data_IF_500437347953
#
_entry.id   IF_500437347953
#
_cell.length_a   1.000
_cell.length_b   1.000
_cell.length_c   1.000
_cell.angle_alpha   90.00
_cell.angle_beta   90.00
_cell.angle_gamma   90.00
#
_symmetry.space_group_name_H-M   'P 1'
#
loop_
_entity.id
_entity.type
_entity.pdbx_description
1 polymer ?
#
# COMPACT_ATOMS: atom_id res chain seq x y z
N UNK A 1 -52.96 94.11 -0.87
CA UNK A 1 -53.53 92.60 -0.42
C UNK A 1 -51.90 91.78 -1.10
N UNK A 2 -51.94 91.43 -0.02
CA UNK A 2 -50.88 89.36 0.28
C UNK A 2 -50.22 89.63 -0.27
N UNK A 3 -48.70 89.67 0.40
CA UNK A 3 -47.73 88.63 0.91
C UNK A 3 -47.32 88.01 0.29
N UNK A 4 -45.71 88.07 0.00
CA UNK A 4 -44.95 86.53 0.87
C UNK A 4 -43.50 87.22 1.16
N UNK A 5 -43.00 86.53 2.28
CA UNK A 5 -41.34 86.17 2.46
C UNK A 5 -40.92 84.87 2.28
N UNK A 6 -39.92 84.97 1.40
CA UNK A 6 -38.92 83.52 1.31
C UNK A 6 -37.37 84.19 2.07
N UNK A 7 -37.52 83.12 3.28
CA UNK A 7 -36.39 82.88 3.92
C UNK A 7 -35.26 82.30 3.52
N UNK A 8 -34.08 82.62 2.98
CA UNK A 8 -32.62 81.68 2.62
C UNK A 8 -31.94 81.42 3.79
N UNK A 9 -32.04 80.16 4.31
CA UNK A 9 -30.89 79.52 4.84
C UNK A 9 -29.92 78.52 4.26
N UNK A 10 -28.93 79.22 4.65
CA UNK A 10 -27.76 78.49 3.88
C UNK A 10 -26.78 77.71 4.91
N UNK A 11 -27.32 76.06 4.98
CA UNK A 11 -26.47 75.05 5.37
C UNK A 11 -25.53 74.76 4.69
N UNK A 12 -24.38 74.98 6.06
CA UNK A 12 -23.17 74.27 6.20
C UNK A 12 -22.92 73.11 5.98
N UNK A 13 -22.37 72.08 4.86
CA UNK A 13 -22.21 70.67 5.17
C UNK A 13 -20.38 70.45 5.14
N UNK A 14 -20.68 70.28 6.55
CA UNK A 14 -19.41 69.81 6.89
C UNK A 14 -19.13 68.16 6.28
N UNK A 15 -18.40 67.56 5.37
CA UNK A 15 -17.71 66.39 5.64
C UNK A 15 -16.95 66.00 6.33
N UNK A 16 -17.44 64.50 7.27
CA UNK A 16 -16.47 63.92 8.12
C UNK A 16 -16.14 62.80 6.85
N UNK A 17 -14.87 62.90 6.79
CA UNK A 17 -14.62 61.62 6.12
C UNK A 17 -14.31 60.74 7.30
N UNK A 18 -15.04 59.58 7.70
CA UNK A 18 -14.94 58.43 8.55
C UNK A 18 -14.16 57.78 7.79
N UNK A 19 -12.40 57.77 8.13
CA UNK A 19 -11.43 56.61 8.18
C UNK A 19 -11.64 55.50 9.07
N UNK A 20 -12.43 54.03 8.12
CA UNK A 20 -12.23 53.04 8.81
C UNK A 20 -11.29 52.73 8.67
N UNK A 21 -10.22 52.67 10.82
CA UNK A 21 -9.39 51.73 10.68
C UNK A 21 -9.85 50.35 10.49
N UNK A 22 -8.85 49.73 9.34
CA UNK A 22 -9.04 48.52 9.29
C UNK A 22 -8.40 47.69 10.54
N UNK A 23 -8.86 47.29 11.46
CA UNK A 23 -8.08 46.72 12.55
C UNK A 23 -6.98 45.80 12.14
N UNK A 24 -5.74 45.65 12.19
CA UNK A 24 -4.78 44.69 11.73
C UNK A 24 -4.88 43.92 12.64
N UNK A 25 -4.72 42.66 12.06
CA UNK A 25 -5.50 41.24 13.08
C UNK A 25 -4.31 41.01 13.72
N UNK A 26 -3.99 41.75 14.96
CA UNK A 26 -2.80 41.67 15.57
C UNK A 26 -2.39 40.24 15.97
N UNK A 27 -3.09 39.08 15.98
CA UNK A 27 -3.32 37.89 16.11
C UNK A 27 -1.96 37.19 15.09
N UNK A 28 -0.58 36.33 15.38
CA UNK A 28 -0.21 35.35 14.33
C UNK A 28 -1.36 34.42 14.19
N UNK A 29 -2.01 33.91 12.59
CA UNK A 29 -2.32 32.42 12.04
C UNK A 29 -1.51 31.51 12.42
N UNK A 30 -1.94 30.11 13.05
CA UNK A 30 -1.28 29.40 12.92
C UNK A 30 -1.32 28.00 12.04
N UNK A 31 -0.30 27.54 11.64
CA UNK A 31 -0.50 26.26 10.76
C UNK A 31 -0.47 25.51 11.36
N UNK A 32 -1.37 24.36 11.72
CA UNK A 32 -1.59 23.00 12.42
C UNK A 32 -1.96 21.97 11.17
N UNK A 33 -1.31 21.23 11.52
CA UNK A 33 -1.28 19.79 10.68
C UNK A 33 -2.45 19.11 12.29
N UNK A 34 -4.31 18.88 11.63
CA UNK A 34 -5.08 18.63 12.11
C UNK A 34 -5.55 16.82 12.28
N UNK A 35 -5.17 16.47 10.69
CA UNK A 35 -4.93 15.13 10.52
C UNK A 35 -4.14 14.90 9.21
N UNK A 36 -3.77 13.23 9.45
CA UNK A 36 -2.98 13.09 8.60
C UNK A 36 -2.73 11.23 8.56
N UNK A 37 -2.51 10.69 7.18
CA UNK A 37 -2.05 9.45 7.36
C UNK A 37 -0.52 9.60 6.89
N UNK A 38 0.28 10.59 6.87
CA UNK A 38 1.53 10.68 6.52
C UNK A 38 2.42 10.21 7.19
N UNK A 39 2.97 8.96 6.84
CA UNK A 39 4.03 8.14 7.91
C UNK A 39 5.50 8.40 7.35
N UNK A 40 6.62 7.84 8.15
CA UNK A 40 7.94 7.14 7.66
C UNK A 40 7.39 6.05 6.62
N UNK A 41 8.17 5.83 5.98
CA UNK A 41 8.15 4.90 5.41
C UNK A 41 9.33 3.59 5.58
N UNK A 42 8.58 2.30 5.47
CA UNK A 42 9.47 1.20 5.61
C UNK A 42 10.58 0.81 4.30
N UNK A 43 11.85 0.52 4.55
CA UNK A 43 12.68 0.19 3.72
C UNK A 43 12.91 -0.99 3.24
N UNK A 44 12.09 -2.16 3.25
CA UNK A 44 12.08 -3.40 3.76
C UNK A 44 11.63 -3.63 2.49
N UNK A 45 10.70 -3.02 1.51
CA UNK A 45 10.69 -3.36 0.20
C UNK A 45 11.68 -3.49 -1.02
N UNK A 46 12.66 -3.18 -0.48
CA UNK A 46 14.18 -3.55 -1.25
C UNK A 46 14.69 -4.64 -1.38
N UNK A 47 13.65 -5.32 0.35
CA UNK A 47 14.05 -6.94 0.30
C UNK A 47 13.36 -7.90 0.12
N UNK A 48 12.62 -7.71 -0.94
CA UNK A 48 11.41 -8.45 -2.14
C UNK A 48 12.01 -9.05 -3.32
N UNK A 49 12.48 -9.91 -3.58
CA UNK A 49 12.82 -10.43 -4.72
C UNK A 49 11.77 -11.00 -5.51
N UNK A 50 11.38 -9.96 -5.90
CA UNK A 50 10.50 -10.22 -7.45
C UNK A 50 10.67 -11.38 -8.34
N UNK A 51 9.86 -12.29 -8.74
CA UNK A 51 10.29 -13.37 -9.97
C UNK A 51 10.08 -12.61 -11.31
N UNK A 52 9.55 -11.54 -11.27
CA UNK A 52 9.72 -10.37 -13.03
C UNK A 52 10.73 -9.96 -12.64
N UNK A 53 11.21 -9.85 -14.19
CA UNK A 53 11.81 -8.35 -14.27
C UNK A 53 11.12 -7.30 -14.95
N UNK A 54 10.48 -6.48 -14.53
CA UNK A 54 9.67 -5.11 -15.55
C UNK A 54 10.12 -4.79 -16.44
N UNK A 55 11.71 -4.93 -16.41
CA UNK A 55 12.19 -4.69 -17.83
C UNK A 55 12.38 -5.30 -18.91
N UNK A 56 12.15 -6.68 -18.86
CA UNK A 56 12.20 -8.08 -19.82
C UNK A 56 10.65 -7.88 -20.28
N UNK A 57 10.81 -7.84 -21.79
CA UNK A 57 9.39 -7.98 -22.64
C UNK A 57 8.73 -9.09 -22.02
N UNK A 58 9.07 -9.73 -21.87
CA UNK A 58 8.22 -11.11 -21.33
C UNK A 58 6.87 -10.82 -20.33
N UNK A 59 7.64 -10.37 -19.52
CA UNK A 59 6.05 -9.68 -18.37
C UNK A 59 5.35 -9.05 -19.24
N UNK A 60 5.51 -8.33 -20.48
CA UNK A 60 4.55 -7.96 -20.93
C UNK A 60 3.81 -9.08 -21.73
N UNK A 61 4.62 -9.23 -22.68
CA UNK A 61 4.05 -10.97 -23.56
C UNK A 61 3.16 -11.89 -22.21
N UNK A 62 3.22 -11.82 -21.25
CA UNK A 62 2.09 -12.37 -20.39
C UNK A 62 1.41 -11.54 -20.14
N UNK A 63 1.30 -10.21 -19.69
CA UNK A 63 -0.05 -9.50 -19.52
C UNK A 63 -0.91 -9.31 -20.52
N UNK A 64 -0.04 -9.03 -21.85
CA UNK A 64 -0.62 -9.08 -22.87
C UNK A 64 -1.61 -10.53 -23.05
N UNK A 65 -1.21 -12.01 -23.07
CA UNK A 65 -1.95 -13.06 -22.92
C UNK A 65 -3.06 -13.03 -22.19
N UNK A 66 -2.72 -12.38 -20.82
CA UNK A 66 -3.47 -12.57 -19.95
C UNK A 66 -4.92 -11.69 -20.11
N UNK A 67 -4.50 -10.77 -20.47
CA UNK A 67 -5.39 -9.63 -21.33
C UNK A 67 -6.65 -9.94 -22.59
N UNK A 68 -6.12 -11.03 -23.39
CA UNK A 68 -6.66 -11.68 -24.58
C UNK A 68 -7.70 -12.56 -23.69
N UNK A 69 -7.40 -13.32 -22.69
CA UNK A 69 -7.88 -14.28 -22.45
C UNK A 69 -9.68 -14.09 -21.56
N UNK A 70 -9.32 -13.03 -20.47
CA UNK A 70 -10.15 -12.43 -19.83
C UNK A 70 -10.35 -11.22 -19.39
N UNK A 71 -11.43 -10.38 -18.95
CA UNK A 71 -12.01 -9.29 -18.88
C UNK A 71 -11.90 -9.29 -17.32
N UNK A 72 -11.49 -8.51 -16.48
CA UNK A 72 -10.77 -8.19 -15.37
C UNK A 72 -11.29 -6.60 -15.07
N UNK A 73 -11.96 -6.87 -14.18
CA UNK A 73 -12.85 -5.75 -13.57
C UNK A 73 -11.64 -4.97 -12.78
N UNK A 74 -11.85 -3.68 -12.81
CA UNK A 74 -10.54 -2.77 -12.36
C UNK A 74 -11.49 -1.69 -10.78
N UNK A 75 -12.72 -2.26 -10.35
CA UNK A 75 -12.57 -1.45 -9.13
C UNK A 75 -12.25 -1.16 -8.02
N UNK A 76 -11.05 -2.20 -7.72
CA UNK A 76 -10.50 -2.70 -6.36
C UNK A 76 -9.50 -3.88 -6.73
N UNK A 77 -8.27 -3.25 -6.26
CA UNK A 77 -7.36 -4.39 -6.44
C UNK A 77 -7.43 -5.57 -5.64
N UNK A 78 -8.83 -6.29 -4.60
CA UNK A 78 -8.89 -7.46 -4.21
C UNK A 78 -9.77 -8.11 -5.52
N UNK A 79 -10.79 -7.53 -6.04
CA UNK A 79 -11.12 -7.87 -6.94
C UNK A 79 -10.81 -8.56 -8.40
N UNK A 80 -9.49 -7.60 -8.28
CA UNK A 80 -8.64 -8.12 -9.20
C UNK A 80 -8.31 -9.44 -9.01
N UNK A 81 -7.15 -9.34 -8.06
CA UNK A 81 -6.47 -10.70 -7.21
C UNK A 81 -7.74 -11.88 -7.54
N UNK A 82 -8.76 -11.75 -7.22
CA UNK A 82 -9.67 -13.00 -6.96
C UNK A 82 -9.95 -13.18 -8.52
N UNK A 83 -10.55 -12.15 -9.09
CA UNK A 83 -10.60 -12.59 -10.31
C UNK A 83 -9.37 -13.62 -11.31
N UNK A 84 -8.19 -13.31 -11.13
CA UNK A 84 -7.02 -13.64 -11.75
C UNK A 84 -6.54 -14.84 -11.19
N UNK A 85 -6.79 -15.01 -9.50
CA UNK A 85 -6.91 -15.85 -9.02
C UNK A 85 -7.49 -17.23 -9.79
N UNK A 86 -8.88 -16.39 -9.80
CA UNK A 86 -9.82 -18.08 -10.22
C UNK A 86 -9.67 -18.38 -11.38
N UNK A 87 -8.97 -17.78 -12.25
CA UNK A 87 -8.78 -17.80 -13.50
C UNK A 87 -7.71 -18.75 -13.94
N UNK A 88 -6.43 -18.40 -13.00
CA UNK A 88 -5.09 -19.14 -12.80
C UNK A 88 -5.57 -20.80 -12.28
N UNK A 89 -6.15 -20.64 -11.43
CA UNK A 89 -6.48 -21.91 -10.89
C UNK A 89 -7.55 -23.04 -11.47
N UNK A 90 -7.94 -22.28 -12.61
CA UNK A 90 -8.85 -22.99 -13.72
C UNK A 90 -8.18 -23.62 -15.23
N UNK A 91 -7.19 -23.05 -14.82
CA UNK A 91 -5.92 -23.77 -16.21
C UNK A 91 -5.72 -25.00 -15.96
N UNK A 92 -5.27 -25.73 -14.67
CA UNK A 92 -5.41 -27.15 -14.64
C UNK A 92 -5.91 -27.49 -13.74
N UNK A 93 -5.56 -29.41 -13.68
CA UNK A 93 -5.51 -29.61 -12.18
C UNK A 93 -4.85 -30.31 -11.50
N UNK A 94 -4.91 -30.26 -10.15
CA UNK A 94 -3.40 -30.12 -9.47
C UNK A 94 -2.96 -31.45 -9.62
N UNK A 95 -1.36 -31.81 -9.81
CA UNK A 95 -0.47 -33.00 -9.62
C UNK A 95 0.74 -32.73 -9.36
N UNK A 96 1.29 -33.19 -7.93
CA UNK A 96 1.88 -33.30 -6.98
C UNK A 96 2.74 -33.76 -7.41
N UNK A 97 2.90 -35.03 -8.37
CA UNK A 97 4.25 -34.97 -9.28
C UNK A 97 4.69 -34.30 -10.49
N UNK A 98 4.02 -33.73 -11.04
CA UNK A 98 4.19 -33.38 -12.11
C UNK A 98 5.22 -32.02 -12.12
N UNK A 99 6.21 -31.65 -13.03
CA UNK A 99 6.90 -30.64 -12.90
C UNK A 99 7.02 -29.91 -14.47
N UNK A 100 7.21 -28.34 -14.61
CA UNK A 100 7.30 -27.99 -16.08
C UNK A 100 8.56 -28.35 -16.45
N UNK A 101 9.17 -28.17 -17.67
CA UNK A 101 10.69 -28.34 -18.37
C UNK A 101 11.69 -27.16 -17.39
N UNK A 102 12.46 -27.48 -16.90
CA UNK A 102 13.45 -26.48 -16.13
C UNK A 102 13.55 -25.03 -16.71
N UNK A 103 13.15 -24.16 -15.89
CA UNK A 103 13.12 -22.48 -16.42
C UNK A 103 11.90 -22.57 -17.74
N UNK A 104 10.82 -22.69 -17.33
CA UNK A 104 9.48 -22.43 -18.03
C UNK A 104 9.19 -21.45 -17.37
N UNK A 105 9.25 -20.39 -18.18
CA UNK A 105 8.21 -19.24 -18.45
C UNK A 105 6.51 -19.02 -17.53
N UNK A 106 6.09 -18.43 -16.47
CA UNK A 106 4.74 -18.53 -16.49
C UNK A 106 3.65 -18.89 -17.69
N UNK A 107 4.06 -18.04 -18.87
CA UNK A 107 3.82 -18.18 -19.93
C UNK A 107 3.73 -19.42 -20.93
N UNK A 108 4.85 -20.18 -20.62
CA UNK A 108 4.84 -21.45 -21.20
C UNK A 108 4.05 -22.71 -20.62
N UNK A 109 4.18 -22.19 -19.28
CA UNK A 109 3.26 -23.48 -18.38
C UNK A 109 1.88 -22.89 -18.50
N UNK A 110 1.60 -22.05 -18.78
CA UNK A 110 -0.09 -21.24 -19.47
C UNK A 110 -0.49 -22.20 -20.50
N UNK A 111 1.06 -22.44 -21.17
CA UNK A 111 0.38 -22.81 -22.78
C UNK A 111 0.49 -24.26 -22.94
N UNK A 112 1.08 -25.06 -21.59
CA UNK A 112 1.43 -26.53 -21.32
C UNK A 112 0.12 -27.06 -21.40
N UNK A 113 -0.44 -26.49 -20.40
CA UNK A 113 -1.97 -26.27 -19.03
C UNK A 113 -2.89 -26.50 -20.20
N UNK A 114 -2.64 -25.17 -21.17
CA UNK A 114 -3.89 -25.61 -22.05
C UNK A 114 -4.03 -26.61 -23.33
N UNK A 115 -2.63 -27.44 -23.02
CA UNK A 115 -2.46 -28.10 -24.17
C UNK A 115 -2.79 -29.93 -23.27
N UNK A 116 -3.12 -29.51 -21.99
CA UNK A 116 -3.85 -30.87 -20.77
C UNK A 116 -2.32 -31.02 -19.81
N UNK A 117 -1.23 -30.34 -19.95
CA UNK A 117 -0.42 -30.49 -18.49
C UNK A 117 -1.19 -30.09 -17.51
N UNK A 118 -0.51 -30.74 -16.48
CA UNK A 118 -1.06 -30.53 -15.19
C UNK A 118 0.30 -30.31 -14.48
N UNK A 119 0.12 -29.48 -13.21
CA UNK A 119 1.37 -28.93 -12.10
C UNK A 119 0.93 -29.00 -10.63
N UNK A 120 1.71 -29.16 -10.00
CA UNK A 120 1.58 -29.03 -8.39
C UNK A 120 1.53 -27.06 -7.94
N UNK A 121 1.59 -27.23 -6.60
CA UNK A 121 1.69 -26.20 -5.85
C UNK A 121 2.40 -25.24 -6.05
N UNK A 122 3.80 -24.83 -6.62
CA UNK A 122 4.72 -24.48 -6.75
C UNK A 122 4.50 -23.87 -8.08
N UNK A 123 3.83 -24.20 -9.43
CA UNK A 123 3.22 -23.40 -10.19
C UNK A 123 2.04 -22.75 -10.32
N UNK A 124 1.18 -23.20 -9.61
CA UNK A 124 0.39 -22.27 -8.94
C UNK A 124 0.33 -21.03 -8.41
N UNK A 125 1.47 -21.28 -7.53
CA UNK A 125 1.66 -19.98 -6.52
C UNK A 125 2.85 -18.87 -8.13
N UNK A 126 3.80 -19.56 -8.69
CA UNK A 126 4.61 -19.11 -9.33
C UNK A 126 3.75 -18.13 -10.62
N UNK A 127 3.09 -18.72 -11.24
CA UNK A 127 2.01 -18.79 -12.24
C UNK A 127 0.96 -17.45 -12.09
N UNK A 128 0.66 -17.38 -10.63
CA UNK A 128 -0.88 -16.66 -9.75
C UNK A 128 0.47 -15.22 -9.70
N UNK A 129 1.68 -15.43 -9.21
CA UNK A 129 2.55 -14.10 -8.61
C UNK A 129 2.70 -13.69 -10.21
N UNK A 130 3.43 -13.98 -10.84
CA UNK A 130 3.95 -13.40 -11.93
C UNK A 130 2.59 -12.66 -12.67
N UNK A 131 1.74 -13.42 -12.99
CA UNK A 131 0.59 -12.59 -13.34
C UNK A 131 0.10 -11.48 -13.08
N UNK A 132 0.07 -11.55 -11.20
CA UNK A 132 -0.26 -9.87 -10.69
C UNK A 132 1.01 -9.12 -11.10
N UNK A 133 2.26 -9.79 -10.92
CA UNK A 133 3.21 -8.37 -10.95
C UNK A 133 3.74 -8.29 -12.18
N UNK A 134 2.85 -8.99 -13.14
CA UNK A 134 2.68 -8.18 -14.80
C UNK A 134 1.62 -7.18 -14.87
N UNK A 135 1.24 -7.42 -14.09
CA UNK A 135 -0.03 -6.09 -13.89
C UNK A 135 -0.03 -5.04 -13.01
N UNK A 136 1.56 -5.13 -11.98
CA UNK A 136 2.02 -3.65 -11.21
C UNK A 136 1.20 -4.27 -10.03
N UNK A 137 0.65 -5.62 -9.54
CA UNK A 137 0.10 -5.64 -8.09
C UNK A 137 1.38 -6.85 -7.80
N UNK A 138 1.36 -6.14 -6.59
CA UNK A 138 2.70 -6.52 -5.94
C UNK A 138 2.20 -8.01 -5.52
N UNK A 139 3.04 -8.81 -5.13
CA UNK A 139 2.61 -10.01 -4.72
C UNK A 139 4.02 -11.15 -4.87
N UNK A 140 4.12 -12.09 -3.32
CA UNK A 140 5.49 -12.85 -3.77
C UNK A 140 4.78 -13.97 -3.23
N UNK A 141 5.33 -15.56 -3.42
CA UNK A 141 5.23 -16.64 -3.29
C UNK A 141 5.28 -16.80 -1.92
N UNK A 142 4.91 -17.69 -1.12
CA UNK A 142 4.85 -18.19 0.96
C UNK A 142 5.05 -19.42 0.26
N UNK A 143 5.67 -20.17 1.11
CA UNK A 143 5.83 -21.25 1.73
C UNK A 143 5.15 -21.72 2.63
N UNK A 144 4.27 -22.48 3.03
CA UNK A 144 3.89 -23.08 4.15
C UNK A 144 4.48 -24.13 4.85
N UNK A 145 5.21 -24.13 5.37
CA UNK A 145 6.20 -25.23 6.17
C UNK A 145 5.34 -26.54 7.44
N UNK A 146 5.11 -27.29 7.38
CA UNK A 146 4.81 -27.93 8.75
C UNK A 146 6.16 -27.91 9.47
N UNK A 147 5.86 -28.61 10.80
CA UNK A 147 6.99 -28.31 11.80
C UNK A 147 8.41 -29.34 11.91
N UNK A 148 7.77 -30.35 10.88
CA UNK A 148 8.60 -31.55 10.38
C UNK A 148 9.62 -31.32 8.96
N UNK A 149 9.71 -30.07 8.61
CA UNK A 149 10.08 -29.62 7.01
C UNK A 149 11.31 -29.94 6.54
N UNK A 150 12.24 -30.21 7.80
CA UNK A 150 13.23 -30.63 7.60
C UNK A 150 13.60 -31.89 7.58
N UNK A 151 13.27 -33.30 8.09
CA UNK A 151 13.07 -34.43 7.55
C UNK A 151 12.08 -35.33 7.39
N UNK A 152 10.64 -34.44 7.77
CA UNK A 152 9.52 -35.38 7.15
C UNK A 152 9.27 -35.92 5.97
N UNK A 153 8.00 -37.19 5.72
CA UNK A 153 7.96 -37.10 4.06
C UNK A 153 7.54 -36.22 3.34
N UNK A 154 7.51 -36.94 1.66
CA UNK A 154 6.94 -35.58 0.71
C UNK A 154 5.55 -34.82 1.29
N UNK A 155 5.36 -33.72 0.87
CA UNK A 155 4.52 -33.32 1.34
C UNK A 155 4.51 -32.16 2.29
N UNK A 156 5.22 -31.73 2.74
CA UNK A 156 5.78 -31.32 3.94
C UNK A 156 5.70 -29.75 3.89
N UNK A 157 6.01 -28.93 2.83
CA UNK A 157 5.62 -27.68 2.37
C UNK A 157 4.24 -27.62 1.56
N UNK A 158 3.91 -26.15 1.43
CA UNK A 158 2.39 -25.77 0.84
C UNK A 158 2.95 -24.93 0.03
N UNK A 159 2.38 -24.35 -1.14
CA UNK A 159 2.73 -23.09 -1.92
C UNK A 159 1.02 -22.48 -2.10
N UNK A 160 1.34 -21.12 -1.72
CA UNK A 160 0.68 -19.46 -1.75
C UNK A 160 1.24 -18.72 -2.31
N UNK A 161 0.07 -17.71 -2.21
CA UNK A 161 0.82 -16.38 -2.35
C UNK A 161 0.21 -15.37 -1.49
N UNK A 162 1.13 -14.30 -0.67
CA UNK A 162 1.01 -12.81 -0.17
C UNK A 162 0.99 -11.97 -1.27
N UNK A 163 -0.66 -11.35 -1.38
CA UNK A 163 -0.25 -9.80 -2.28
C UNK A 163 -0.60 -8.36 -1.41
N UNK A 164 0.01 -7.65 -1.69
CA UNK A 164 -0.57 -6.84 -1.28
C UNK A 164 -1.55 -5.81 -1.97
N UNK A 165 -2.74 -5.48 -0.97
CA UNK A 165 -4.18 -4.40 -1.70
C UNK A 165 -3.74 -3.06 -1.15
N UNK A 166 -4.02 -2.17 -2.19
CA UNK A 166 -3.31 -0.77 -1.88
C UNK A 166 -5.19 -0.60 -0.82
N UNK A 167 -6.17 -0.91 -1.51
CA UNK A 167 -7.28 -0.85 -0.75
C UNK A 167 -7.05 -0.93 0.67
N UNK A 168 -6.86 -1.80 1.08
CA UNK A 168 -6.72 -2.70 2.26
C UNK A 168 -5.58 -1.79 2.93
N UNK A 169 -4.32 -1.66 2.73
CA UNK A 169 -2.95 -1.17 2.89
C UNK A 169 -2.42 -2.32 3.72
N UNK A 170 -2.71 -3.50 3.14
CA UNK A 170 -2.55 -4.94 3.92
C UNK A 170 -1.53 -6.21 3.01
N UNK A 171 -0.83 -6.63 3.13
CA UNK A 171 -0.52 -8.35 2.53
C UNK A 171 -1.86 -8.90 3.14
N UNK A 172 -2.32 -9.30 2.27
CA UNK A 172 -3.54 -10.50 1.79
C UNK A 172 -3.02 -11.74 1.53
N UNK A 173 -3.54 -12.77 2.35
CA UNK A 173 -3.23 -14.46 1.73
C UNK A 173 -3.99 -15.27 1.10
N UNK A 174 -3.24 -15.45 -0.09
CA UNK A 174 -4.20 -16.04 -1.31
C UNK A 174 -3.37 -17.32 -1.62
N UNK A 175 -4.21 -18.86 -1.85
CA UNK A 175 -4.45 -20.10 -2.25
C UNK A 175 -4.84 -20.09 -3.56
N UNK A 176 -3.74 -19.80 -4.26
CA UNK A 176 -4.22 -20.49 -5.73
C UNK A 176 -4.25 -21.84 -6.39
N UNK A 177 -4.12 -22.36 -5.71
CA UNK A 177 -4.75 -23.84 -5.79
C UNK A 177 -5.85 -24.28 -5.28
N UNK A 178 -6.27 -23.82 -4.19
CA UNK A 178 -7.52 -23.85 -3.93
C UNK A 178 -8.50 -22.62 -3.97
N UNK A 179 -7.85 -21.92 -4.74
CA UNK A 179 -8.69 -20.71 -5.70
C UNK A 179 -9.58 -19.94 -4.01
N UNK A 180 -8.57 -19.61 -2.29
CA UNK A 180 -9.01 -19.69 -1.40
C UNK A 180 -8.52 -18.30 -0.94
N UNK A 181 -9.00 -17.44 -0.18
CA UNK A 181 -8.87 -16.28 0.45
C UNK A 181 -9.28 -16.58 1.94
N UNK A 182 -8.85 -15.80 3.01
CA UNK A 182 -9.23 -15.41 4.39
C UNK A 182 -9.99 -14.18 5.01
N UNK A 183 -11.09 -14.49 5.78
CA UNK A 183 -11.54 -12.49 6.20
C UNK A 183 -11.87 -13.56 7.43
N UNK A 184 -11.66 -12.70 8.73
CA UNK A 184 -12.73 -12.31 9.68
C UNK A 184 -12.97 -11.71 10.35
N UNK A 185 -14.27 -11.21 10.66
CA UNK A 185 -15.19 -10.22 10.52
C UNK A 185 -14.94 -9.17 9.55
N UNK A 186 -15.38 -9.33 8.26
CA UNK A 186 -15.45 -8.87 7.25
C UNK A 186 -13.64 -7.95 6.82
N UNK A 187 -12.56 -8.19 7.49
CA UNK A 187 -11.14 -8.21 7.25
C UNK A 187 -10.49 -9.38 6.67
N UNK A 188 -10.37 -9.27 5.33
CA UNK A 188 -9.07 -9.83 4.53
C UNK A 188 -7.84 -10.06 5.78
N UNK A 189 -7.04 -11.16 5.60
CA UNK A 189 -5.80 -12.15 6.74
C UNK A 189 -4.91 -12.38 5.93
N UNK A 190 -3.98 -12.06 6.27
CA UNK A 190 -2.32 -12.75 6.31
C UNK A 190 -2.52 -14.08 6.47
N UNK A 191 -1.29 -14.79 6.27
CA UNK A 191 -1.02 -16.06 6.95
C UNK A 191 -1.10 -15.85 8.46
N UNK A 192 -0.14 -14.83 8.84
CA UNK A 192 0.03 -14.45 10.12
C UNK A 192 -1.03 -14.41 10.49
N UNK A 193 -2.30 -13.62 10.23
CA UNK A 193 -3.21 -13.27 11.20
C UNK A 193 -3.78 -14.79 10.97
N UNK A 194 -4.47 -15.51 10.17
CA UNK A 194 -4.56 -17.18 10.38
C UNK A 194 -3.82 -17.34 11.52
N UNK A 195 -2.90 -17.24 11.47
CA UNK A 195 -1.88 -18.46 12.63
C UNK A 195 -2.49 -17.50 13.71
N UNK A 196 -2.43 -16.67 14.49
CA UNK A 196 -2.68 -15.40 15.28
C UNK A 196 -3.96 -15.75 15.70
N UNK A 197 -5.21 -16.06 15.11
CA UNK A 197 -5.98 -16.33 15.19
C UNK A 197 -6.79 -17.74 15.80
N UNK A 198 -6.06 -18.87 15.51
CA UNK A 198 -5.45 -20.01 15.56
C UNK A 198 -5.00 -19.83 17.14
N UNK A 199 -3.91 -19.04 17.15
CA UNK A 199 -3.66 -19.38 18.63
C UNK A 199 -4.32 -18.86 19.76
N UNK A 200 -5.16 -18.24 19.56
CA UNK A 200 -6.41 -17.19 20.21
C UNK A 200 -7.66 -17.98 20.32
N UNK A 201 -7.56 -19.27 19.64
CA UNK A 201 -8.83 -20.47 19.65
C UNK A 201 -10.06 -20.02 18.88
N UNK A 202 -9.65 -19.24 17.83
CA UNK A 202 -10.57 -18.23 16.91
C UNK A 202 -10.43 -18.74 15.42
N UNK A 203 -9.83 -20.26 15.63
CA UNK A 203 -9.64 -20.31 14.27
C UNK A 203 -10.79 -20.68 13.56
N UNK A 204 -11.94 -21.88 14.37
CA UNK A 204 -13.45 -21.47 13.51
C UNK A 204 -13.94 -20.11 13.38
N UNK A 205 -13.67 -18.99 13.84
CA UNK A 205 -14.01 -17.44 13.61
C UNK A 205 -13.87 -17.72 12.17
N UNK A 206 -12.53 -17.72 11.22
CA UNK A 206 -12.19 -17.80 10.32
C UNK A 206 -12.95 -17.82 8.95
N UNK A 207 -12.92 -17.22 7.93
CA UNK A 207 -14.57 -17.46 6.97
C UNK A 207 -13.43 -17.81 5.72
N UNK A 208 -13.52 -18.79 5.38
CA UNK A 208 -12.46 -19.32 4.18
C UNK A 208 -13.50 -18.83 3.12
N UNK A 209 -13.15 -18.21 1.91
CA UNK A 209 -13.66 -17.57 0.78
C UNK A 209 -13.54 -17.86 -0.40
N UNK A 210 -14.58 -18.70 -0.95
CA UNK A 210 -14.24 -19.36 -2.31
C UNK A 210 -15.86 -18.99 -2.89
N UNK A 211 -15.00 -18.15 -4.48
CA UNK A 211 -16.02 -17.66 -5.49
C UNK A 211 -16.97 -18.62 -6.02
N UNK A 212 -18.03 -18.48 -6.30
CA UNK A 212 -19.14 -19.16 -6.19
C UNK A 212 -19.02 -20.06 -7.69
N UNK A 213 -18.47 -19.17 -9.05
CA UNK A 213 -17.93 -19.85 -10.15
C UNK A 213 -17.06 -21.19 -10.05
N UNK A 214 -16.28 -20.63 -9.12
CA UNK A 214 -15.12 -21.97 -8.69
C UNK A 214 -15.66 -23.23 -8.10
N UNK A 215 -16.81 -22.78 -7.48
CA UNK A 215 -17.87 -23.98 -6.66
C UNK A 215 -18.56 -25.16 -7.73
N UNK A 216 -19.05 -24.32 -8.28
CA UNK A 216 -20.42 -24.27 -9.52
C UNK A 216 -19.29 -25.82 -10.75
N UNK A 217 -17.72 -24.93 -11.15
CA UNK A 217 -16.97 -25.69 -11.79
C UNK A 217 -16.30 -27.03 -11.24
N UNK A 218 -16.26 -27.47 -10.06
CA UNK A 218 -15.85 -28.17 -9.40
C UNK A 218 -16.98 -29.08 -8.84
N UNK A 219 -18.07 -28.99 -9.29
CA UNK A 219 -19.39 -29.16 -8.60
C UNK A 219 -19.29 -29.91 -6.94
N UNK A 220 -18.91 -28.88 -6.08
CA UNK A 220 -18.97 -29.12 -4.83
C UNK A 220 -19.66 -27.46 -4.24
N UNK A 221 -19.75 -28.17 -2.62
CA UNK A 221 -20.48 -27.07 -2.00
C UNK A 221 -19.54 -26.25 -0.78
N UNK A 222 -19.56 -24.91 -1.02
CA UNK A 222 -18.39 -24.26 -0.08
C UNK A 222 -18.33 -25.16 1.51
N UNK A 223 -19.19 -25.51 2.12
CA UNK A 223 -18.81 -26.19 3.47
C UNK A 223 -17.99 -27.60 2.79
N UNK A 224 -18.19 -28.13 2.10
CA UNK A 224 -17.05 -29.22 2.00
C UNK A 224 -15.32 -28.75 1.53
N UNK A 225 -15.88 -28.18 0.74
CA UNK A 225 -14.33 -27.22 0.64
C UNK A 225 -13.88 -26.41 1.43
N UNK A 226 -14.43 -25.75 2.25
CA UNK A 226 -13.65 -24.93 3.37
C UNK A 226 -14.00 -26.58 4.40
N UNK A 227 -14.12 -26.76 4.52
CA UNK A 227 -13.63 -28.45 5.57
C UNK A 227 -12.53 -28.59 5.48
N UNK A 228 -11.98 -29.25 4.54
CA UNK A 228 -11.39 -29.75 3.35
C UNK A 228 -9.98 -29.18 3.51
N UNK A 229 -9.74 -27.98 3.06
CA UNK A 229 -9.38 -26.70 3.10
C UNK A 229 -8.34 -26.86 4.83
N UNK A 230 -9.32 -26.39 5.58
CA UNK A 230 -9.00 -26.39 7.10
C UNK A 230 -8.60 -27.45 7.75
N UNK A 231 -8.65 -28.88 7.53
CA UNK A 231 -8.03 -30.13 7.73
C UNK A 231 -6.48 -30.18 6.89
N UNK A 232 -6.47 -29.52 5.68
CA UNK A 232 -5.07 -29.72 5.51
C UNK A 232 -3.84 -28.27 5.35
N UNK A 233 -4.72 -26.72 5.78
CA UNK A 233 -3.95 -25.69 6.16
C UNK A 233 -3.22 -26.04 7.36
N UNK A 234 -4.12 -26.93 8.34
CA UNK A 234 -3.70 -26.95 9.75
C UNK A 234 -2.15 -27.67 10.06
N UNK A 235 -2.12 -28.44 8.63
CA UNK A 235 -0.38 -28.97 8.78
C UNK A 235 0.74 -28.45 8.44
N UNK A 236 0.51 -27.01 7.63
CA UNK A 236 1.76 -25.76 8.02
C UNK A 236 1.83 -24.84 8.66
N UNK A 237 1.68 -24.72 9.45
CA UNK A 237 1.75 -23.75 10.52
C UNK A 237 2.88 -23.67 12.12
N UNK A 238 3.68 -24.60 10.80
CA UNK A 238 5.65 -24.83 11.53
C UNK A 238 6.11 -23.64 11.54
N UNK A 239 6.44 -23.17 9.85
CA UNK A 239 7.17 -21.77 9.45
C UNK A 239 6.28 -21.33 7.97
N UNK A 240 6.51 -20.29 8.23
CA UNK A 240 5.77 -19.36 6.90
C UNK A 240 7.83 -18.84 6.06
N UNK A 241 7.56 -19.41 5.12
CA UNK A 241 8.77 -18.91 4.46
C UNK A 241 8.93 -18.10 3.14
N UNK A 242 9.17 -16.95 3.14
CA UNK A 242 9.37 -16.25 1.80
C UNK A 242 10.46 -15.96 0.85
N UNK A 243 11.17 -16.01 -0.20
CA UNK A 243 12.35 -15.44 -1.25
C UNK A 243 12.70 -14.25 -0.35
N UNK A 244 13.58 -14.06 0.15
CA UNK A 244 14.73 -12.88 0.64
C UNK A 244 15.71 -12.40 -0.25
N UNK A 245 16.06 -10.93 -0.42
CA UNK A 245 17.50 -10.65 -0.86
C UNK A 245 17.61 -9.65 0.00
N UNK A 246 19.39 -9.40 0.44
CA UNK A 246 19.41 -8.31 0.82
C UNK A 246 21.06 -8.28 -0.11
N UNK A 247 21.62 -7.06 -0.31
CA UNK A 247 22.82 -6.83 -1.38
C UNK A 247 22.20 -7.46 -2.26
N UNK A 248 23.57 -8.09 -2.76
CA UNK A 248 23.65 -9.11 -4.15
C UNK A 248 23.03 -10.62 -3.56
N UNK A 249 23.08 -10.78 -2.06
CA UNK A 249 22.61 -12.04 -1.84
C UNK A 249 20.95 -13.04 -2.00
N UNK A 250 20.93 -13.70 -2.57
CA UNK A 250 19.26 -14.24 -2.47
C UNK A 250 19.45 -15.36 -1.38
N UNK A 251 18.55 -15.39 -0.19
CA UNK A 251 17.89 -16.63 0.42
C UNK A 251 16.89 -16.95 0.80
N UNK A 252 16.48 -17.30 1.85
CA UNK A 252 14.94 -17.68 2.30
C UNK A 252 14.66 -16.89 3.24
N UNK A 253 14.10 -15.97 3.80
CA UNK A 253 13.85 -15.40 5.54
C UNK A 253 12.83 -16.17 5.88
N UNK A 254 12.53 -16.87 6.97
CA UNK A 254 11.65 -18.22 7.71
C UNK A 254 11.31 -16.82 8.93
N UNK A 255 9.96 -17.31 9.06
CA UNK A 255 9.43 -16.66 9.75
C UNK A 255 8.91 -17.85 10.92
N UNK A 256 9.26 -17.85 11.73
CA UNK A 256 9.22 -19.05 13.27
C UNK A 256 7.52 -19.42 13.85
N UNK A 257 6.79 -20.41 13.16
CA UNK A 257 5.80 -20.34 14.00
C UNK A 257 5.20 -21.08 14.92
N UNK A 258 4.90 -22.02 14.96
CA UNK A 258 4.42 -23.11 15.61
C UNK A 258 6.11 -24.22 16.32
N UNK A 259 7.11 -24.01 15.43
CA UNK A 259 7.94 -24.99 15.29
C UNK A 259 8.78 -23.68 16.40
N UNK A 260 9.98 -24.62 17.16
CA UNK A 260 10.75 -24.36 17.92
C UNK A 260 11.90 -24.48 17.46
N UNK A 261 12.49 -25.26 16.82
CA UNK A 261 13.91 -25.61 16.29
C UNK A 261 14.08 -24.70 14.78
N UNK A 262 15.31 -24.34 14.28
CA UNK A 262 15.64 -24.29 13.32
C UNK A 262 16.45 -25.02 12.38
N UNK A 263 16.09 -24.83 11.07
CA UNK A 263 16.47 -26.21 10.38
C UNK A 263 17.19 -25.79 8.82
N UNK A 264 18.64 -26.99 8.44
CA UNK A 264 19.70 -26.69 7.43
C UNK A 264 19.03 -27.52 6.51
N UNK A 265 18.13 -28.47 6.81
CA UNK A 265 17.72 -29.34 5.84
C UNK A 265 16.39 -28.98 5.08
N UNK A 266 15.61 -29.48 4.05
CA UNK A 266 14.51 -29.81 3.23
C UNK A 266 13.91 -31.22 2.92
N UNK A 267 13.21 -31.94 3.47
CA UNK A 267 12.60 -33.28 3.40
C UNK A 267 14.23 -34.42 3.37
N UNK A 268 15.06 -34.14 4.33
CA UNK A 268 16.38 -34.92 4.25
C UNK A 268 17.40 -34.29 3.28
N UNK A 269 17.12 -33.13 2.39
CA UNK A 269 18.15 -32.60 1.20
C UNK A 269 18.56 -31.29 2.02
N UNK A 270 19.61 -30.87 0.93
CA UNK A 270 20.21 -29.46 1.32
C UNK A 270 19.31 -28.21 1.24
N UNK A 271 18.84 -27.79 2.21
CA UNK A 271 18.18 -26.31 1.83
C UNK A 271 19.27 -25.30 1.09
N UNK A 272 18.08 -24.35 0.88
CA UNK A 272 18.57 -22.90 -0.23
C UNK A 272 19.31 -22.14 1.37
N UNK A 273 20.05 -21.15 1.37
CA UNK A 273 20.28 -20.63 2.25
C UNK A 273 19.29 -19.59 2.57
N UNK A 274 19.24 -20.22 4.55
CA UNK A 274 18.41 -19.46 5.28
C UNK A 274 18.25 -18.55 6.31
N UNK A 275 17.16 -17.49 6.67
CA UNK A 275 17.59 -16.35 7.57
C UNK A 275 16.60 -16.51 8.47
N UNK A 276 16.45 -16.24 9.71
CA UNK A 276 15.52 -16.90 10.72
C UNK A 276 14.79 -15.58 11.39
N UNK A 277 14.01 -15.26 11.35
CA UNK A 277 13.28 -14.46 12.36
C UNK A 277 11.91 -14.83 13.00
N UNK A 278 11.49 -14.45 14.25
CA UNK A 278 10.57 -14.34 15.12
C UNK A 278 9.38 -13.03 15.03
N UNK A 279 10.40 -11.88 14.19
CA UNK A 279 9.36 -10.53 14.17
C UNK A 279 8.65 -10.55 12.44
N UNK A 280 7.14 -10.96 13.00
CA UNK A 280 6.26 -10.36 11.46
C UNK A 280 6.37 -9.31 10.91
N UNK A 281 7.21 -8.06 11.32
CA UNK A 281 7.38 -7.19 10.87
C UNK A 281 8.33 -7.54 9.65
N UNK A 282 9.39 -8.36 9.70
CA UNK A 282 9.78 -8.59 8.57
C UNK A 282 8.98 -9.08 7.67
N UNK A 283 8.01 -9.69 7.68
CA UNK A 283 7.05 -10.03 6.55
C UNK A 283 5.95 -8.89 6.13
N UNK A 284 5.75 -8.28 7.13
CA UNK A 284 4.36 -7.63 7.22
C UNK A 284 4.69 -6.09 7.44
N UNK A 285 5.55 -5.33 6.76
CA UNK A 285 5.59 -4.25 6.42
C UNK A 285 4.74 -3.69 4.84
N UNK A 286 4.47 -2.14 5.34
CA UNK A 286 3.80 -1.54 4.32
C UNK A 286 4.38 -0.89 3.35
N UNK A 287 4.28 -1.23 2.21
CA UNK A 287 4.79 -0.85 0.42
C UNK A 287 3.80 -0.28 0.06
N UNK A 288 4.44 0.36 -1.33
CA UNK A 288 3.46 1.88 -1.93
C UNK A 288 2.96 3.15 -1.46
N UNK A 289 3.55 3.31 -0.80
CA UNK A 289 3.45 4.29 0.24
C UNK A 289 4.09 5.57 -0.71
N UNK A 290 3.57 7.09 0.26
CA UNK A 290 4.09 8.29 -0.71
C UNK A 290 4.28 9.11 0.90
N UNK A 291 5.41 9.67 1.06
CA UNK A 291 5.56 10.55 2.64
C UNK A 291 5.71 11.96 1.87
N UNK A 292 5.14 12.73 2.13
CA UNK A 292 5.35 14.08 2.41
C UNK A 292 5.85 15.21 3.45
N UNK A 293 6.94 15.41 2.90
CA UNK A 293 8.16 16.04 3.69
C UNK A 293 7.73 18.02 3.46
N UNK A 294 7.49 18.32 4.12
CA UNK A 294 7.32 19.99 3.53
C UNK A 294 8.19 20.85 4.53
N UNK A 295 8.75 21.81 3.32
CA UNK A 295 9.86 22.35 3.24
C UNK A 295 9.38 24.00 3.19
N UNK A 296 10.32 24.67 4.29
CA UNK A 296 9.40 25.78 3.96
C UNK A 296 10.59 26.78 2.66
N UNK A 297 9.86 27.30 2.16
CA UNK A 297 10.61 28.32 0.99
C UNK A 297 11.73 28.84 1.87
N UNK A 298 11.46 29.83 2.64
CA UNK A 298 12.01 30.95 3.04
C UNK A 298 12.72 30.24 4.74
N UNK A 299 13.56 30.19 5.34
CA UNK A 299 13.09 29.89 6.48
C UNK A 299 13.13 31.20 7.30
N UNK A 300 12.45 31.12 8.67
CA UNK A 300 12.25 32.78 8.98
C UNK A 300 13.77 33.26 9.92
N UNK A 301 14.10 34.52 9.62
CA UNK A 301 15.04 34.94 10.08
C UNK A 301 15.42 34.74 11.79
N UNK A 302 17.09 34.70 11.97
CA UNK A 302 17.52 34.31 13.11
C UNK A 302 16.71 35.13 14.81
N UNK A 303 16.70 34.58 15.75
CA UNK A 303 16.69 35.57 16.60
C UNK A 303 17.34 36.64 16.75
N UNK A 304 18.41 36.45 16.58
CA UNK A 304 18.78 38.54 16.58
C UNK A 304 18.36 39.20 15.76
N UNK A 305 18.38 38.87 14.26
CA UNK A 305 17.62 39.94 13.43
C UNK A 305 16.18 40.19 13.98
N UNK A 306 14.98 39.48 14.28
CA UNK A 306 14.37 39.69 14.44
C UNK A 306 14.06 40.61 15.87
N UNK A 307 14.83 40.90 16.67
CA UNK A 307 15.27 41.64 18.20
C UNK A 307 15.49 42.67 17.87
N UNK A 308 16.61 42.95 16.85
CA UNK A 308 17.31 44.28 15.88
C UNK A 308 16.19 44.65 15.56
N UNK A 309 15.48 44.06 14.81
CA UNK A 309 14.67 44.63 13.21
C UNK A 309 13.18 45.51 14.03
N UNK A 310 12.41 44.58 15.26
CA UNK A 310 11.40 44.80 15.59
C UNK A 310 11.41 45.55 17.21
N UNK A 311 13.16 45.82 17.60
CA UNK A 311 13.41 46.70 19.27
C UNK A 311 12.56 45.72 19.93
N UNK A 312 12.71 44.20 20.37
CA UNK A 312 11.94 43.23 21.30
C UNK A 312 13.00 43.75 22.54
N UNK A 313 12.29 43.79 23.83
CA UNK A 313 13.29 44.10 25.10
C UNK A 313 12.38 42.52 25.98
N UNK A 314 11.11 42.14 25.30
CA UNK A 314 10.65 41.39 26.51
C UNK A 314 9.75 40.34 25.99
N UNK A 315 9.52 39.08 26.10
CA UNK A 315 8.88 37.89 26.17
C UNK A 315 7.14 38.33 25.27
N UNK A 316 6.80 39.67 26.12
CA UNK A 316 5.44 40.01 25.73
C UNK A 316 5.84 40.97 24.75
N UNK A 317 6.49 41.49 24.22
CA UNK A 317 6.77 42.63 23.21
C UNK A 317 7.11 41.51 21.75
N UNK A 318 7.71 40.18 21.97
CA UNK A 318 8.12 39.22 21.11
C UNK A 318 6.11 38.63 20.56
N UNK A 319 5.69 38.28 21.56
CA UNK A 319 4.25 37.33 21.57
C UNK A 319 3.38 38.60 21.10
N UNK A 320 3.58 40.11 21.44
CA UNK A 320 2.46 40.92 20.61
C UNK A 320 2.92 41.41 19.23
N UNK A 321 4.57 41.20 18.86
CA UNK A 321 4.55 41.26 17.65
C UNK A 321 5.34 40.21 16.80
N UNK A 322 4.43 39.05 17.38
CA UNK A 322 4.72 37.32 16.60
C UNK A 322 4.02 37.41 15.32
N UNK A 323 2.93 38.20 15.04
CA UNK A 323 2.20 38.56 13.89
C UNK A 323 3.11 38.65 12.45
N UNK A 324 3.92 39.83 12.90
CA UNK A 324 4.96 40.33 11.90
C UNK A 324 5.76 39.76 11.16
N UNK A 325 6.26 38.77 11.79
CA UNK A 325 7.40 37.79 11.30
C UNK A 325 7.36 36.46 11.79
N UNK A 326 5.84 35.82 12.02
CA UNK A 326 5.60 34.72 12.30
C UNK A 326 5.69 33.72 10.72
N UNK A 327 5.92 32.71 10.73
CA UNK A 327 5.68 31.45 9.08
C UNK A 327 4.49 31.67 9.05
N UNK A 328 4.74 31.78 7.23
CA UNK A 328 3.91 31.87 6.30
C UNK A 328 3.66 30.11 5.77
N UNK A 329 2.77 29.49 5.72
CA UNK A 329 2.53 28.45 5.12
C UNK A 329 3.20 28.11 3.69
N UNK A 330 4.03 28.46 3.07
CA UNK A 330 4.51 28.80 1.76
C UNK A 330 5.49 27.29 1.74
N UNK A 331 5.45 26.65 1.04
CA UNK A 331 6.45 25.28 1.03
C UNK A 331 6.73 24.70 -0.21
N UNK A 332 7.49 23.97 0.27
CA UNK A 332 8.18 23.08 -1.39
C UNK A 332 8.01 21.63 -0.46
N UNK A 333 6.80 21.27 -1.17
CA UNK A 333 6.59 19.69 -1.19
C UNK A 333 7.32 18.94 -1.51
N UNK A 334 7.77 18.13 -0.73
CA UNK A 334 9.08 16.65 -1.34
C UNK A 334 8.32 15.55 -1.21
N UNK A 335 8.37 14.84 -2.13
CA UNK A 335 7.54 13.81 -2.32
C UNK A 335 8.88 12.60 -2.10
N UNK A 336 8.54 11.41 -1.31
CA UNK A 336 9.51 9.60 -1.22
C UNK A 336 8.66 9.17 -0.78
N UNK A 337 8.63 7.80 -1.71
CA UNK A 337 8.02 6.42 -1.81
C UNK A 337 8.78 5.41 -1.88
N UNK A 338 8.11 4.64 -1.32
CA UNK A 338 8.87 2.60 -1.19
C UNK A 338 8.10 1.75 -1.84
N UNK A 339 7.50 2.45 -3.50
CA UNK A 339 6.89 1.90 -3.96
C UNK A 339 7.68 1.23 -5.25
N UNK A 340 7.32 -0.41 -5.34
CA UNK A 340 7.93 -1.06 -6.42
C UNK A 340 8.00 -0.75 -7.76
N UNK A 341 8.77 -0.33 -8.79
CA UNK A 341 8.63 0.15 -10.07
C UNK A 341 8.25 1.50 -9.92
N UNK A 342 8.29 2.29 -8.90
CA UNK A 342 7.84 3.28 -9.19
C UNK A 342 8.23 4.97 -10.58
N UNK A 343 6.94 5.32 -10.97
CA UNK A 343 7.37 5.78 -12.41
C UNK A 343 7.16 7.33 -12.21
N UNK A 344 6.48 7.84 -11.42
CA UNK A 344 5.48 9.12 -11.19
C UNK A 344 5.05 9.35 -9.85
N UNK A 345 5.07 10.72 -9.47
CA UNK A 345 3.86 11.02 -8.65
C UNK A 345 2.68 11.80 -8.85
N UNK A 346 1.05 11.39 -8.18
CA UNK A 346 0.37 12.31 -8.71
C UNK A 346 0.17 13.20 -6.89
N UNK A 347 -0.65 14.50 -8.12
CA UNK A 347 -0.87 15.26 -6.46
C UNK A 347 -2.03 15.72 -6.81
N UNK A 348 -2.67 16.20 -5.75
CA UNK A 348 -4.06 17.00 -5.70
C UNK A 348 -4.40 17.84 -4.87
N UNK A 349 -4.93 19.21 -4.49
CA UNK A 349 -5.94 19.57 -3.50
C UNK A 349 -7.37 18.96 -3.11
N UNK A 350 -7.95 18.81 -2.60
CA UNK A 350 -8.87 18.68 -1.65
C UNK A 350 -10.15 18.23 -2.71
N UNK A 351 -10.21 19.32 -3.91
CA UNK A 351 -11.55 19.42 -4.98
C UNK A 351 -10.95 19.71 -6.08
N UNK A 352 -9.72 18.89 -6.25
CA UNK A 352 -8.79 19.07 -7.81
C UNK A 352 -8.92 17.84 -8.59
N UNK A 353 -8.87 17.79 -9.74
CA UNK A 353 -8.19 16.53 -10.37
C UNK A 353 -6.79 15.84 -10.03
N UNK A 354 -6.45 14.65 -9.78
CA UNK A 354 -5.06 14.07 -9.89
C UNK A 354 -3.89 14.38 -11.22
N UNK A 355 -2.89 15.54 -10.81
CA UNK A 355 -1.73 15.68 -11.71
C UNK A 355 -0.97 15.15 -12.07
N UNK A 356 -0.14 14.91 -12.70
CA UNK A 356 0.58 14.02 -12.54
C UNK A 356 2.40 14.56 -12.46
N UNK A 357 2.88 14.54 -11.69
CA UNK A 357 4.19 15.20 -11.53
C UNK A 357 5.61 15.25 -12.32
N UNK A 358 6.12 16.16 -13.03
CA UNK A 358 7.18 16.02 -13.61
C UNK A 358 8.54 15.41 -13.09
N UNK A 359 8.26 15.49 -11.07
CA UNK A 359 9.55 15.67 -10.94
C UNK A 359 8.70 15.55 -9.22
N UNK A 360 9.52 15.19 -8.15
CA UNK A 360 9.16 14.98 -6.59
C UNK A 360 9.11 16.38 -5.90
N UNK A 361 9.12 17.71 -6.40
CA UNK A 361 8.88 18.37 -5.63
C UNK A 361 7.87 19.35 -6.43
N UNK A 362 6.37 19.80 -5.16
CA UNK A 362 5.40 21.07 -5.59
C UNK A 362 5.41 22.36 -4.43
N UNK A 363 5.78 23.09 -5.24
CA UNK A 363 5.33 24.59 -4.46
C UNK A 363 3.84 24.60 -3.83
N UNK A 364 3.89 25.03 -2.90
CA UNK A 364 2.47 24.71 -2.32
C UNK A 364 2.32 25.75 -1.04
N UNK A 365 1.18 26.46 -1.44
CA UNK A 365 0.59 27.56 -0.24
C UNK A 365 -0.70 27.50 0.61
N UNK A 366 -0.44 27.14 1.38
CA UNK A 366 -1.91 26.80 1.76
C UNK A 366 -3.07 28.35 2.09
N UNK A 367 -4.26 28.02 2.24
CA UNK A 367 -5.07 29.46 1.97
C UNK A 367 -5.25 29.57 3.40
N UNK A 368 -6.18 30.55 3.74
CA UNK A 368 -6.59 30.87 5.21
C UNK A 368 -8.04 29.82 4.94
N UNK A 369 -8.10 29.32 6.55
CA UNK A 369 -9.44 28.00 7.17
C UNK A 369 -8.25 26.80 6.65
N UNK A 370 -9.03 25.99 6.08
CA UNK A 370 -9.10 24.46 6.11
C UNK A 370 -8.41 23.98 4.54
N UNK A 371 -7.28 23.52 4.60
CA UNK A 371 -6.94 22.79 3.16
C UNK A 371 -6.50 22.05 3.76
N UNK A 372 -6.71 20.49 2.49
CA UNK A 372 -6.80 19.46 2.50
C UNK A 372 -5.60 19.27 0.80
N UNK A 373 -4.54 18.33 1.07
CA UNK A 373 -3.91 17.78 -0.08
C UNK A 373 -3.40 16.16 0.19
N UNK A 374 -3.52 15.74 -1.30
CA UNK A 374 -3.40 14.26 -1.31
C UNK A 374 -2.31 13.94 -2.34
N UNK A 375 -1.34 13.00 -1.64
CA UNK A 375 -0.19 12.85 -2.80
C UNK A 375 -0.33 10.76 -3.08
N UNK A 376 0.20 10.77 -3.74
CA UNK A 376 0.36 9.22 -4.38
C UNK A 376 1.27 8.94 -5.32
N UNK A 377 2.52 7.75 -5.09
CA UNK A 377 2.70 7.20 -6.08
C UNK A 377 2.27 6.23 -7.21
N UNK A 378 2.23 6.60 -8.41
CA UNK A 378 2.41 5.53 -9.77
C UNK A 378 3.27 4.65 -10.20
N UNK A 379 3.23 3.27 -10.40
CA UNK A 379 4.18 2.06 -10.96
C UNK A 379 4.29 2.49 -12.35
N UNK A 380 5.06 1.74 -12.72
CA UNK A 380 5.30 1.96 -14.54
C UNK A 380 4.23 0.88 -15.13
N UNK A 381 3.10 0.29 -14.41
CA UNK A 381 1.98 -0.65 -14.83
C UNK A 381 0.87 0.33 -15.25
N UNK A 382 1.28 1.69 -13.90
CA UNK A 382 -0.11 2.20 -14.28
C UNK A 382 -1.19 1.97 -12.93
N UNK A 383 -0.10 0.97 -11.90
CA UNK A 383 -1.38 1.19 -10.51
C UNK A 383 -0.86 2.33 -9.34
N UNK A 384 -2.04 2.94 -9.18
CA UNK A 384 -1.47 3.95 -8.07
C UNK A 384 -1.72 3.25 -6.54
N UNK A 385 -0.91 3.88 -5.69
CA UNK A 385 -0.70 3.57 -4.21
C UNK A 385 -1.64 4.45 -3.55
N UNK A 386 -2.18 4.33 -2.27
CA UNK A 386 -2.81 4.47 -1.45
C UNK A 386 -3.07 6.12 -1.07
N UNK A 387 -3.27 6.50 -0.92
CA UNK A 387 -2.91 8.36 -1.22
C UNK A 387 -2.55 8.68 0.31
N UNK A 388 -1.80 9.55 -0.15
CA UNK A 388 -1.24 10.23 1.79
C UNK A 388 -1.95 11.38 1.57
N UNK A 389 -2.92 11.28 2.56
CA UNK A 389 -3.82 12.57 3.04
C UNK A 389 -3.57 13.85 4.16
N UNK A 390 -2.92 14.99 3.98
CA UNK A 390 -2.70 15.61 4.92
C UNK A 390 -3.44 16.96 4.94
N UNK A 391 -4.64 17.07 6.23
CA UNK A 391 -5.67 18.01 6.59
C UNK A 391 -4.53 19.29 7.41
N UNK A 392 -4.64 20.82 6.75
CA UNK A 392 -4.21 21.60 7.59
C UNK A 392 -4.57 22.79 7.59
N UNK A 393 -4.37 23.48 9.06
CA UNK A 393 -5.67 24.36 9.20
C UNK A 393 -4.37 25.93 9.44
N UNK A 394 -4.78 26.87 8.79
CA UNK A 394 -3.96 28.13 8.84
C UNK A 394 -5.16 29.41 9.11
N UNK A 395 -5.11 29.38 10.74
CA UNK A 395 -5.90 31.11 11.18
C UNK A 395 -5.93 31.27 12.10
#
# INVERSE_FOLDING_TARGET
MKLVTILIISFLCAHLMMFSSVQENTKPKKIVVIESNNVRLDDKENTIPFRVDINDSSVYKLRDYIKSQISISTESDPQIIFSLMEWVRNQWQHDGFSEPPPDATSLEILQLASKGAKFSCNEYGAVFSDVLLSMGYISRIVNLNSIDIAYGPLGMGHVASEVWSNTMQKWMFIDPQFCISAQHKGQYLSYYDIYQLRKQGKYNDIEFMVPSSHLKKINQTKAAVVSEYRKFIQNYFGYLVTPYRRSNFSSLIVLMLDAKEQFLTNQGLSSHPLVFTHDPKDFYFPINRTLVVFNYQAFSPSWSQIVSEYQLQTMDDYKKNMYKFAAKPDFTLLFQNNMPWFDHYEFKNENGEWIPLQNDLVNWVAKDGLNTIHARAVNVMGVCGPATTVKIRYE
#
